data_IF_651468927582
#
_entry.id   IF_651468927582
#
_cell.length_a   1.000
_cell.length_b   1.000
_cell.length_c   1.000
_cell.angle_alpha   90.00
_cell.angle_beta   90.00
_cell.angle_gamma   90.00
#
_symmetry.space_group_name_H-M   'P 1'
#
loop_
_entity.id
_entity.type
_entity.pdbx_description
1 polymer ?
#
# COMPACT_ATOMS: atom_id res chain seq x y z
N UNK A 1 -72.39 -40.34 26.89
CA UNK A 1 -72.89 -41.72 26.70
C UNK A 1 -72.20 -41.63 24.83
N UNK A 2 -72.16 -42.69 24.49
CA UNK A 2 -72.34 -43.11 22.90
C UNK A 2 -71.39 -42.30 22.19
N UNK A 3 -70.03 -43.68 21.75
CA UNK A 3 -69.29 -43.89 20.28
C UNK A 3 -70.38 -44.76 19.63
N UNK A 4 -70.40 -44.59 18.29
CA UNK A 4 -69.44 -45.55 17.63
C UNK A 4 -68.69 -44.74 16.34
N UNK A 5 -67.79 -45.72 16.23
CA UNK A 5 -67.21 -46.34 15.03
C UNK A 5 -66.24 -45.95 13.65
N UNK A 6 -65.14 -46.18 13.50
CA UNK A 6 -63.98 -46.63 12.87
C UNK A 6 -64.80 -47.10 11.39
N UNK A 7 -64.29 -46.23 10.18
CA UNK A 7 -64.05 -46.97 9.02
C UNK A 7 -62.83 -46.89 8.21
N UNK A 8 -61.80 -48.09 8.30
CA UNK A 8 -60.55 -48.04 7.26
C UNK A 8 -61.08 -47.89 5.91
N UNK A 9 -60.22 -47.27 5.14
CA UNK A 9 -60.29 -47.25 3.69
C UNK A 9 -58.78 -47.58 3.06
N UNK A 10 -58.26 -48.69 2.96
CA UNK A 10 -57.40 -48.82 2.25
C UNK A 10 -57.05 -48.67 0.58
N UNK A 11 -56.40 -47.84 0.02
CA UNK A 11 -56.43 -47.66 -1.10
C UNK A 11 -54.78 -47.44 -1.45
N UNK A 12 -54.62 -48.12 -2.61
CA UNK A 12 -53.29 -48.52 -3.67
C UNK A 12 -52.04 -47.32 -3.49
N UNK A 13 -50.97 -47.83 -3.26
CA UNK A 13 -49.79 -47.28 -3.79
C UNK A 13 -49.52 -47.93 -4.98
N UNK A 14 -49.39 -46.45 -5.73
CA UNK A 14 -48.85 -46.19 -7.73
C UNK A 14 -47.89 -45.56 -7.48
N UNK A 15 -46.42 -46.31 -7.59
CA UNK A 15 -45.73 -45.93 -8.01
C UNK A 15 -45.06 -45.23 -8.96
N UNK A 16 -45.03 -44.18 -9.27
CA UNK A 16 -44.63 -42.99 -9.98
C UNK A 16 -43.00 -42.94 -10.11
N UNK A 17 -42.42 -43.74 -10.71
CA UNK A 17 -40.86 -43.13 -10.95
C UNK A 17 -40.83 -42.32 -11.94
N UNK A 18 -40.96 -40.70 -12.00
CA UNK A 18 -40.45 -39.83 -12.03
C UNK A 18 -39.05 -39.74 -11.97
N UNK A 19 -38.24 -39.71 -13.44
CA UNK A 19 -36.98 -39.45 -13.45
C UNK A 19 -36.81 -37.95 -13.45
N UNK A 20 -35.84 -37.60 -12.12
CA UNK A 20 -35.25 -36.32 -12.01
C UNK A 20 -34.03 -36.36 -13.15
N UNK A 21 -34.28 -35.91 -13.78
CA UNK A 21 -33.13 -35.51 -14.79
C UNK A 21 -32.08 -34.14 -13.75
N UNK A 22 -31.36 -34.37 -13.12
CA UNK A 22 -30.36 -33.69 -12.59
C UNK A 22 -29.93 -32.44 -13.95
N UNK A 23 -30.23 -31.38 -14.04
CA UNK A 23 -30.33 -30.69 -15.36
C UNK A 23 -28.78 -30.24 -14.18
N UNK A 24 -27.48 -30.31 -14.86
CA UNK A 24 -26.11 -29.82 -14.22
C UNK A 24 -26.18 -28.14 -14.59
N UNK A 25 -26.49 -27.84 -13.59
CA UNK A 25 -25.90 -26.57 -12.90
C UNK A 25 -24.50 -26.57 -13.46
N UNK A 26 -24.52 -25.46 -14.46
CA UNK A 26 -23.02 -25.08 -14.41
C UNK A 26 -22.20 -24.47 -13.60
N UNK A 27 -22.06 -24.91 -12.73
CA UNK A 27 -20.73 -24.84 -11.92
C UNK A 27 -20.26 -23.83 -13.17
N UNK A 28 -20.59 -22.39 -12.93
CA UNK A 28 -20.15 -21.16 -12.88
C UNK A 28 -19.08 -21.00 -12.17
N UNK A 29 -17.80 -20.81 -12.62
CA UNK A 29 -16.33 -21.11 -12.25
C UNK A 29 -16.69 -19.96 -11.37
N UNK A 30 -17.10 -19.60 -9.91
CA UNK A 30 -16.66 -18.51 -8.89
C UNK A 30 -15.66 -19.14 -8.61
N UNK A 31 -14.57 -17.80 -9.45
CA UNK A 31 -13.12 -17.70 -9.19
C UNK A 31 -12.99 -17.33 -7.99
N UNK A 32 -11.97 -17.08 -7.10
CA UNK A 32 -11.45 -16.90 -5.94
C UNK A 32 -11.56 -15.63 -5.77
N UNK A 33 -12.55 -15.03 -5.39
CA UNK A 33 -13.18 -13.19 -4.69
C UNK A 33 -11.48 -13.17 -3.67
N UNK A 34 -11.29 -11.93 -4.09
CA UNK A 34 -10.07 -11.39 -3.40
C UNK A 34 -10.92 -9.77 -2.76
N UNK A 35 -10.91 -9.52 -1.63
CA UNK A 35 -10.99 -8.22 -1.62
C UNK A 35 -9.67 -7.27 -1.45
N UNK A 36 -9.11 -6.29 -1.70
CA UNK A 36 -7.65 -5.91 -1.76
C UNK A 36 -8.30 -3.94 -1.72
N UNK A 37 -7.56 -3.64 -0.96
CA UNK A 37 -7.46 -2.50 -0.64
C UNK A 37 -6.15 -1.45 -0.74
N UNK A 38 -6.02 -0.26 -1.27
CA UNK A 38 -4.77 0.31 -2.42
C UNK A 38 -5.28 1.60 -2.16
N UNK A 39 -4.22 2.66 -1.93
CA UNK A 39 -4.35 4.09 -2.52
C UNK A 39 -4.07 4.55 -3.89
N UNK A 40 -3.75 3.70 -4.43
CA UNK A 40 -3.46 4.28 -5.86
C UNK A 40 -4.29 3.86 -6.95
N UNK A 41 -4.65 4.54 -7.96
CA UNK A 41 -5.80 4.30 -9.18
C UNK A 41 -5.16 5.23 -10.52
N UNK A 42 -3.87 4.65 -10.38
CA UNK A 42 -3.34 4.27 -11.79
C UNK A 42 -3.45 3.14 -13.05
N UNK A 43 -3.28 3.62 -14.41
CA UNK A 43 -4.07 2.74 -14.98
C UNK A 43 -3.12 1.28 -15.00
N UNK A 44 -1.96 0.54 -14.08
CA UNK A 44 -1.72 -0.19 -14.13
C UNK A 44 -2.52 -1.43 -13.35
N UNK A 45 -3.68 -0.97 -12.56
CA UNK A 45 -4.62 -1.58 -11.89
C UNK A 45 -5.15 -2.32 -12.47
N UNK A 46 -5.92 -1.74 -13.34
CA UNK A 46 -6.71 -2.24 -14.87
C UNK A 46 -5.92 -3.66 -15.53
N UNK A 47 -4.59 -3.07 -15.96
CA UNK A 47 -3.89 -4.54 -16.36
C UNK A 47 -3.33 -5.69 -15.32
N UNK A 48 -3.60 -5.28 -14.10
CA UNK A 48 -3.36 -6.13 -12.64
C UNK A 48 -4.77 -7.08 -12.45
N UNK A 49 -5.65 -6.15 -12.30
CA UNK A 49 -7.15 -7.32 -12.53
C UNK A 49 -7.37 -8.03 -13.62
N UNK A 50 -7.20 -7.46 -14.68
CA UNK A 50 -7.00 -8.30 -15.66
C UNK A 50 -6.65 -9.18 -15.82
N UNK A 51 -4.76 -9.39 -15.48
CA UNK A 51 -4.23 -10.53 -15.18
C UNK A 51 -5.07 -11.71 -14.21
N UNK A 52 -5.74 -11.06 -12.77
CA UNK A 52 -5.54 -12.11 -11.66
C UNK A 52 -7.03 -12.54 -12.66
N UNK A 53 -7.96 -12.08 -13.30
CA UNK A 53 -9.23 -12.60 -13.48
C UNK A 53 -8.63 -13.71 -14.99
N UNK A 54 -7.41 -13.41 -15.98
CA UNK A 54 -7.29 -14.29 -16.74
C UNK A 54 -6.98 -15.89 -15.48
N UNK A 55 -6.55 -15.61 -14.35
CA UNK A 55 -5.99 -16.69 -13.62
C UNK A 55 -6.71 -17.49 -12.69
N UNK A 56 -8.16 -16.91 -12.98
CA UNK A 56 -9.62 -17.29 -12.16
C UNK A 56 -9.98 -15.97 -10.76
N UNK A 57 -8.98 -15.41 -10.62
CA UNK A 57 -9.17 -14.89 -9.24
C UNK A 57 -9.81 -13.12 -10.19
N UNK A 58 -11.09 -12.85 -9.27
CA UNK A 58 -11.94 -12.00 -9.22
C UNK A 58 -11.30 -10.58 -7.92
N UNK A 59 -10.69 -9.94 -8.04
CA UNK A 59 -10.39 -8.64 -7.57
C UNK A 59 -11.39 -7.51 -7.09
N UNK A 60 -11.91 -7.24 -5.99
CA UNK A 60 -12.41 -6.65 -5.46
C UNK A 60 -12.15 -5.22 -4.76
N UNK A 61 -11.53 -4.28 -5.63
CA UNK A 61 -10.69 -3.30 -5.12
C UNK A 61 -11.58 -2.00 -4.51
N UNK A 62 -10.82 -2.02 -3.15
CA UNK A 62 -11.14 -0.53 -2.85
C UNK A 62 -9.98 0.32 -2.76
N UNK A 63 -10.16 1.35 -3.11
CA UNK A 63 -9.36 2.47 -3.09
C UNK A 63 -9.67 3.44 -2.11
N UNK A 64 -8.73 3.83 -0.98
CA UNK A 64 -8.58 4.53 -0.23
C UNK A 64 -8.40 6.30 -0.20
N UNK A 65 -8.66 7.29 0.07
CA UNK A 65 -8.02 8.72 0.04
C UNK A 65 -6.78 8.93 0.42
N UNK A 66 -6.53 7.96 1.88
CA UNK A 66 -5.43 8.54 2.14
C UNK A 66 -4.85 7.05 3.20
N UNK A 67 -3.38 7.41 3.87
CA UNK A 67 -2.65 5.78 4.18
C UNK A 67 -3.65 5.50 5.38
N UNK A 68 -4.25 6.12 6.39
CA UNK A 68 -4.70 5.46 7.21
C UNK A 68 -5.61 4.61 7.55
N UNK A 69 -6.33 4.13 6.29
CA UNK A 69 -7.51 3.43 6.20
C UNK A 69 -7.29 2.18 6.05
N UNK A 70 -6.22 1.31 4.89
CA UNK A 70 -6.03 0.04 4.65
C UNK A 70 -5.24 -0.97 5.54
N UNK A 71 -4.65 -0.84 6.92
CA UNK A 71 -4.14 -1.98 8.03
C UNK A 71 -5.17 -1.60 8.53
N UNK A 72 -6.36 -0.64 9.01
CA UNK A 72 -6.94 -0.51 9.50
C UNK A 72 -8.30 -1.52 9.31
N UNK A 73 -8.72 -1.65 7.94
CA UNK A 73 -9.69 -2.30 6.89
C UNK A 73 -9.03 -3.52 7.02
N UNK A 74 -7.81 -4.02 7.08
CA UNK A 74 -7.08 -5.42 6.47
C UNK A 74 -7.07 -6.62 8.31
N UNK A 75 -7.15 -5.55 9.11
CA UNK A 75 -7.06 -6.09 10.48
C UNK A 75 -8.54 -6.09 10.82
N UNK A 76 -9.21 -5.41 10.68
CA UNK A 76 -10.72 -5.39 10.96
C UNK A 76 -11.44 -6.20 9.46
N UNK A 77 -10.38 -7.19 8.98
CA UNK A 77 -11.52 -8.07 7.93
C UNK A 77 -12.01 -8.35 6.67
N UNK A 78 -12.32 -6.02 6.77
CA UNK A 78 -13.11 -5.83 5.48
C UNK A 78 -12.24 -6.11 4.41
N UNK A 79 -10.65 -5.95 3.89
CA UNK A 79 -10.24 -6.34 2.66
C UNK A 79 -9.71 -7.24 2.95
N UNK A 80 -8.81 -8.29 2.22
CA UNK A 80 -7.92 -9.63 2.60
C UNK A 80 -6.62 -9.29 2.38
N UNK A 81 -6.47 -8.20 1.54
CA UNK A 81 -4.70 -8.04 0.96
C UNK A 81 -5.21 -6.23 1.64
N UNK A 82 -3.47 -5.49 1.34
CA UNK A 82 -3.69 -4.37 0.59
C UNK A 82 -2.61 -4.49 -0.03
N UNK A 83 -2.50 -3.64 -1.02
CA UNK A 83 -0.94 -3.43 -1.58
C UNK A 83 -0.66 -1.53 -1.59
N UNK A 84 -0.44 -0.99 -0.76
CA UNK A 84 -0.17 0.78 -0.63
C UNK A 84 0.81 0.55 -0.10
N UNK A 85 1.83 0.52 0.45
CA UNK A 85 2.82 0.90 2.07
C UNK A 85 3.65 0.24 1.68
N UNK A 86 5.11 0.44 2.31
CA UNK A 86 5.93 0.12 2.50
C UNK A 86 6.63 -0.77 3.64
N UNK A 87 7.51 -1.52 3.73
CA UNK A 87 8.21 -1.94 5.29
C UNK A 87 7.81 -1.19 6.56
N UNK A 88 8.39 0.00 6.48
CA UNK A 88 8.48 1.16 7.26
C UNK A 88 7.51 1.55 7.75
N UNK A 89 6.30 1.55 6.81
CA UNK A 89 5.20 2.16 6.99
C UNK A 89 4.08 0.70 8.29
N UNK A 90 4.42 -0.42 7.55
CA UNK A 90 4.25 -1.35 8.11
C UNK A 90 4.54 -1.52 9.71
N UNK A 91 5.50 -1.82 9.63
CA UNK A 91 6.54 -1.72 11.11
C UNK A 91 5.87 -0.39 12.11
N UNK A 92 5.88 0.55 11.78
CA UNK A 92 5.07 1.50 12.31
C UNK A 92 3.88 1.64 13.66
N UNK A 93 2.96 0.94 12.16
CA UNK A 93 1.29 0.19 12.00
C UNK A 93 1.59 -0.68 13.27
N UNK A 94 2.34 -1.78 13.13
CA UNK A 94 2.60 -2.96 13.82
C UNK A 94 2.74 -2.72 15.11
N UNK A 95 3.58 -2.01 15.22
CA UNK A 95 4.27 -1.46 16.64
C UNK A 95 3.18 -0.48 17.79
N UNK A 96 2.61 0.24 17.10
CA UNK A 96 1.81 1.13 17.53
C UNK A 96 0.61 0.92 17.77
N UNK A 97 0.24 -0.05 17.32
CA UNK A 97 -1.24 -1.31 17.28
C UNK A 97 -0.97 -2.64 18.17
N UNK A 98 0.01 -3.00 18.39
CA UNK A 98 0.20 -4.40 18.65
C UNK A 98 -0.30 -5.12 17.41
N UNK A 99 -0.45 -5.18 16.04
CA UNK A 99 -0.70 -5.77 15.02
C UNK A 99 0.38 -6.83 14.55
N UNK A 100 0.46 -7.97 14.17
CA UNK A 100 0.83 -8.54 13.04
C UNK A 100 0.57 -8.91 11.80
N UNK A 101 0.67 -7.76 11.31
CA UNK A 101 -0.13 -7.67 9.95
C UNK A 101 1.16 -7.90 9.36
N UNK A 102 1.56 -9.10 8.01
CA UNK A 102 2.29 -9.66 7.03
C UNK A 102 2.75 -9.59 5.96
N UNK A 103 3.63 -9.05 5.55
CA UNK A 103 4.22 -8.97 3.71
C UNK A 103 4.31 -10.30 3.19
N UNK A 104 3.78 -10.71 2.12
CA UNK A 104 3.73 -11.76 1.56
C UNK A 104 4.35 -11.90 0.18
N UNK A 105 4.67 -10.72 -0.12
CA UNK A 105 5.81 -10.89 -1.08
C UNK A 105 6.02 -8.90 -1.72
N UNK A 106 7.42 -9.14 -2.20
CA UNK A 106 7.81 -7.43 -2.91
C UNK A 106 7.02 -7.45 -3.94
N UNK A 107 7.12 -5.89 -4.35
CA UNK A 107 6.36 -4.84 -5.51
C UNK A 107 7.66 -3.88 -6.25
N UNK A 108 7.80 -2.95 -5.55
CA UNK A 108 8.56 -2.21 -5.92
C UNK A 108 9.53 -0.94 -4.84
N UNK A 109 10.05 -0.48 -5.20
CA UNK A 109 10.65 0.90 -4.48
C UNK A 109 10.12 1.81 -5.48
N UNK A 110 9.73 2.97 -4.60
CA UNK A 110 8.92 4.01 -5.25
C UNK A 110 10.17 5.30 -4.37
N UNK A 111 10.68 6.77 -5.48
CA UNK A 111 11.72 7.27 -4.88
C UNK A 111 10.36 8.12 -4.20
N UNK A 112 10.96 8.97 -2.97
CA UNK A 112 10.69 10.17 -2.42
C UNK A 112 10.77 11.36 -3.00
N UNK A 113 10.76 12.42 -2.91
CA UNK A 113 10.69 13.40 -4.17
C UNK A 113 10.35 14.62 -3.32
N UNK A 114 11.48 15.46 -3.68
CA UNK A 114 11.21 17.19 -3.62
C UNK A 114 10.64 18.01 -4.56
N UNK A 115 9.59 18.74 -4.49
CA UNK A 115 9.26 19.51 -5.69
C UNK A 115 8.74 20.26 -5.32
N UNK A 116 8.83 21.60 -6.25
CA UNK A 116 8.20 22.70 -6.21
C UNK A 116 7.86 23.45 -7.37
N UNK A 117 6.63 23.92 -7.07
CA UNK A 117 6.20 25.23 -8.32
C UNK A 117 6.50 26.96 -8.44
N UNK A 118 7.31 26.80 -7.40
CA UNK A 118 7.82 27.93 -7.73
C UNK A 118 9.20 28.26 -7.89
N UNK A 119 10.38 27.29 -7.87
CA UNK A 119 11.73 27.02 -7.75
C UNK A 119 11.72 26.01 -8.85
N UNK A 120 13.27 25.98 -9.81
CA UNK A 120 13.56 24.90 -10.42
C UNK A 120 14.65 24.31 -10.07
N UNK A 121 15.63 24.51 -9.19
CA UNK A 121 16.69 24.64 -8.55
C UNK A 121 16.42 24.47 -6.94
N UNK A 122 17.56 23.35 -6.27
CA UNK A 122 17.60 23.74 -4.74
C UNK A 122 18.41 24.83 -4.25
N UNK A 123 18.93 25.44 -5.23
CA UNK A 123 19.55 27.10 -4.79
C UNK A 123 18.27 28.18 -4.90
N UNK A 124 17.45 28.09 -5.49
CA UNK A 124 16.93 29.25 -5.31
C UNK A 124 15.87 29.46 -4.38
N UNK A 125 15.68 27.94 -3.92
CA UNK A 125 14.54 27.89 -2.54
C UNK A 125 15.12 28.89 -1.48
N UNK A 126 14.75 30.03 -0.78
CA UNK A 126 15.15 31.08 0.06
C UNK A 126 15.38 30.80 1.59
N UNK A 127 16.69 31.33 1.80
CA UNK A 127 16.58 31.01 3.33
C UNK A 127 15.19 31.12 4.22
N UNK A 128 14.76 30.11 5.02
CA UNK A 128 14.14 30.64 5.70
C UNK A 128 12.15 30.24 5.06
N UNK A 129 12.81 29.44 3.88
CA UNK A 129 11.39 28.51 2.68
C UNK A 129 10.58 28.03 3.35
N UNK A 130 9.93 27.58 3.46
CA UNK A 130 8.72 26.52 3.97
C UNK A 130 8.84 25.08 3.09
N UNK A 131 8.98 24.42 3.55
CA UNK A 131 9.04 22.92 2.61
C UNK A 131 7.92 21.75 3.28
N UNK A 132 6.85 21.52 2.61
CA UNK A 132 5.68 20.57 3.49
C UNK A 132 6.23 19.09 3.31
N UNK A 133 6.18 18.79 4.41
CA UNK A 133 6.07 16.82 4.23
C UNK A 133 5.21 16.17 4.88
N UNK A 134 5.02 14.72 4.79
CA UNK A 134 4.38 14.07 4.99
C UNK A 134 4.15 13.86 6.88
N UNK A 135 2.90 13.55 7.44
CA UNK A 135 3.10 13.69 9.11
C UNK A 135 2.95 12.47 9.69
N UNK A 136 2.64 11.53 8.63
CA UNK A 136 2.76 10.24 9.37
C UNK A 136 4.46 9.67 9.52
N UNK A 137 4.83 8.95 11.05
CA UNK A 137 5.95 9.01 11.16
C UNK A 137 6.89 8.90 10.25
N UNK A 138 6.82 7.24 9.44
CA UNK A 138 7.80 6.78 8.32
C UNK A 138 8.16 7.50 7.48
N UNK A 139 7.22 7.93 6.59
CA UNK A 139 7.14 9.09 5.47
C UNK A 139 7.79 10.31 5.87
N UNK A 140 7.69 11.01 7.17
CA UNK A 140 8.40 11.91 7.91
C UNK A 140 9.29 11.96 7.97
N UNK A 141 9.83 11.10 9.04
CA UNK A 141 11.56 10.25 9.01
C UNK A 141 12.06 10.38 7.60
N UNK A 142 11.92 9.79 6.49
CA UNK A 142 12.27 9.60 5.02
C UNK A 142 12.28 11.13 4.51
N UNK A 143 11.57 12.04 4.29
CA UNK A 143 11.56 13.37 3.72
C UNK A 143 12.24 13.56 4.85
N UNK A 144 12.76 14.00 5.61
CA UNK A 144 13.69 14.58 6.51
C UNK A 144 15.08 14.22 6.60
N UNK A 145 15.33 13.11 5.93
CA UNK A 145 16.60 12.34 5.56
C UNK A 145 16.80 13.52 3.93
N UNK A 146 15.88 12.76 3.15
CA UNK A 146 15.52 13.47 1.81
C UNK A 146 16.12 15.02 1.52
N UNK A 147 15.73 16.03 2.48
CA UNK A 147 15.79 17.30 2.74
C UNK A 147 17.41 17.42 3.45
N UNK A 148 17.94 16.55 4.31
CA UNK A 148 18.69 16.51 5.06
C UNK A 148 19.83 16.19 3.47
N UNK A 149 19.82 14.98 3.18
CA UNK A 149 20.88 15.37 1.62
C UNK A 149 20.52 16.22 0.47
N UNK A 150 19.46 17.01 0.67
CA UNK A 150 19.67 17.65 -0.28
C UNK A 150 20.19 19.28 0.14
N UNK A 151 20.87 18.99 1.16
CA UNK A 151 21.11 20.15 2.31
C UNK A 151 20.33 21.28 2.45
N UNK A 152 18.98 21.12 2.59
CA UNK A 152 18.04 21.66 3.08
C UNK A 152 17.56 21.96 4.41
N UNK A 153 17.99 20.57 5.12
CA UNK A 153 17.84 20.29 6.63
C UNK A 153 19.15 19.67 7.25
N UNK A 154 19.01 19.89 8.22
CA UNK A 154 20.61 19.34 8.87
C UNK A 154 19.87 18.77 10.50
N UNK A 155 20.04 17.27 10.59
CA UNK A 155 19.39 16.98 11.91
C UNK A 155 20.78 17.18 12.89
N UNK A 156 20.08 17.26 14.53
CA UNK A 156 20.67 17.18 15.38
C UNK A 156 21.46 16.73 15.98
N UNK A 157 20.74 15.04 15.94
CA UNK A 157 20.92 13.73 16.19
C UNK A 157 21.03 12.95 15.25
N UNK A 158 21.73 12.29 15.15
CA UNK A 158 21.69 10.50 14.36
C UNK A 158 20.54 9.63 14.76
N UNK A 159 19.50 9.96 14.75
CA UNK A 159 18.31 9.22 15.13
C UNK A 159 17.88 8.64 13.81
N UNK A 160 17.17 6.83 13.60
CA UNK A 160 16.83 6.74 12.37
C UNK A 160 15.15 6.63 12.57
N UNK A 161 14.78 6.99 13.08
CA UNK A 161 13.04 8.12 13.01
C UNK A 161 13.34 9.52 13.39
N UNK A 162 14.01 10.44 12.48
CA UNK A 162 14.00 11.64 13.03
C UNK A 162 12.69 12.67 12.61
N UNK A 163 12.51 13.40 13.68
CA UNK A 163 11.04 14.33 13.79
C UNK A 163 11.56 15.68 13.58
N UNK A 164 10.39 16.49 12.96
CA UNK A 164 10.98 17.66 13.19
C UNK A 164 11.25 18.62 14.23
N UNK A 165 11.42 18.21 15.50
CA UNK A 165 11.85 18.65 16.78
C UNK A 165 13.43 18.10 16.38
N UNK A 166 13.52 17.12 15.97
CA UNK A 166 15.36 16.94 15.19
C UNK A 166 16.16 17.84 14.73
N UNK A 167 15.65 18.99 14.25
CA UNK A 167 16.10 19.64 12.89
C UNK A 167 16.65 20.66 13.83
N UNK A 168 17.89 20.85 13.80
CA UNK A 168 18.52 22.25 14.04
C UNK A 168 18.87 23.23 12.91
N UNK A 169 17.79 24.05 13.67
CA UNK A 169 16.78 25.30 12.83
C UNK A 169 17.83 26.64 12.80
N UNK A 170 19.13 26.33 13.43
CA UNK A 170 19.75 27.45 12.66
C UNK A 170 20.93 26.98 11.88
N UNK A 171 21.03 25.56 11.84
CA UNK A 171 22.34 24.92 10.63
C UNK A 171 21.38 24.87 9.39
N UNK A 172 19.80 24.91 9.31
CA UNK A 172 18.76 24.41 8.35
C UNK A 172 18.54 26.11 7.80
N UNK A 173 18.80 25.75 6.45
CA UNK A 173 18.72 26.38 5.42
C UNK A 173 16.49 26.83 5.23
N UNK A 174 15.71 25.45 5.36
CA UNK A 174 14.58 26.04 4.92
C UNK A 174 13.86 25.03 6.50
N UNK A 175 12.28 25.88 6.78
CA UNK A 175 11.54 25.25 7.57
C UNK A 175 10.75 23.99 7.31
N UNK A 176 10.21 23.34 7.93
CA UNK A 176 9.38 22.29 7.65
C UNK A 176 7.99 21.90 8.27
N UNK A 177 6.75 22.08 7.67
CA UNK A 177 5.61 22.04 8.35
C UNK A 177 5.53 20.79 8.09
N UNK A 178 4.58 19.70 8.58
CA UNK A 178 3.93 18.21 8.45
C UNK A 178 2.62 18.77 8.08
N UNK A 179 2.11 17.81 6.94
CA UNK A 179 0.99 18.01 6.83
C UNK A 179 0.35 16.37 6.33
N UNK A 180 -0.95 15.97 6.46
CA UNK A 180 -0.96 14.60 6.03
C UNK A 180 -0.15 14.84 4.26
N UNK A 181 -0.21 13.18 3.96
CA UNK A 181 0.58 12.65 2.69
C UNK A 181 -0.33 13.11 1.47
N UNK A 182 -1.78 12.92 1.55
CA UNK A 182 -2.11 13.30 0.41
C UNK A 182 -2.69 15.27 0.03
N UNK A 183 -2.27 15.93 1.55
CA UNK A 183 -2.42 17.20 0.88
C UNK A 183 -0.83 17.89 0.88
N UNK A 184 0.27 17.08 0.86
CA UNK A 184 1.25 17.48 0.05
C UNK A 184 1.54 17.96 -1.32
N UNK A 185 0.43 17.58 -2.00
CA UNK A 185 0.92 17.63 -3.28
C UNK A 185 -0.09 19.18 -3.74
N UNK A 186 -1.00 19.67 -3.15
CA UNK A 186 -1.92 20.87 -2.80
C UNK A 186 -1.06 21.74 -2.16
N UNK A 187 -0.11 21.81 -0.80
CA UNK A 187 0.52 22.42 -0.42
C UNK A 187 1.43 23.20 -1.66
N UNK A 188 1.51 22.64 -2.67
CA UNK A 188 2.76 23.33 -3.45
C UNK A 188 1.94 24.49 -3.96
N UNK A 189 1.31 25.15 -3.74
CA UNK A 189 0.34 26.30 -4.11
C UNK A 189 1.00 27.00 -3.41
N UNK A 190 1.16 26.82 -2.24
CA UNK A 190 1.66 28.00 -0.67
C UNK A 190 2.83 27.90 -0.46
N UNK A 191 3.68 26.97 -0.52
CA UNK A 191 4.80 26.87 -0.07
C UNK A 191 6.11 27.09 -0.66
N UNK A 192 7.04 26.88 -0.42
CA UNK A 192 8.35 26.49 -1.34
C UNK A 192 8.82 25.58 -1.95
N UNK A 193 8.17 24.18 -1.38
CA UNK A 193 8.72 23.01 -2.01
C UNK A 193 7.76 21.71 -1.08
N UNK A 194 7.46 20.77 -1.34
CA UNK A 194 7.10 19.91 -0.72
C UNK A 194 7.93 18.67 -1.08
N UNK A 195 7.40 17.94 -0.27
CA UNK A 195 8.09 16.47 0.05
C UNK A 195 6.62 15.16 -0.55
N UNK A 196 6.58 14.43 -1.60
CA UNK A 196 5.46 14.50 -1.93
C UNK A 196 5.45 12.39 -2.42
N UNK A 197 5.01 11.61 -1.58
CA UNK A 197 4.74 10.62 -1.83
C UNK A 197 4.22 9.91 -3.49
N UNK A 198 5.09 9.63 -3.83
CA UNK A 198 4.46 8.82 -5.64
C UNK A 198 2.78 8.66 -6.00
N UNK A 199 2.28 8.16 -4.90
CA UNK A 199 0.86 8.13 -4.88
C UNK A 199 -0.16 9.24 -5.15
N UNK A 200 0.39 10.49 -4.49
CA UNK A 200 0.12 11.93 -4.56
C UNK A 200 -0.12 12.36 -6.14
N UNK A 201 0.59 11.93 -6.95
CA UNK A 201 2.10 13.22 -7.66
C UNK A 201 0.93 13.17 -8.86
N UNK A 202 0.44 11.36 -8.88
CA UNK A 202 -0.30 11.54 -10.59
C UNK A 202 -2.05 12.23 -9.99
N UNK A 203 -2.61 12.17 -8.96
CA UNK A 203 -3.46 12.31 -8.26
C UNK A 203 -3.75 14.29 -8.16
N UNK A 204 -2.39 14.79 -8.52
CA UNK A 204 -2.22 15.83 -8.80
C UNK A 204 -1.78 16.96 -9.86
N UNK A 205 -1.65 15.68 -10.88
CA UNK A 205 -1.19 16.17 -12.34
C UNK A 205 0.60 16.64 -12.35
N UNK A 206 1.39 16.39 -10.77
CA UNK A 206 2.81 16.32 -10.94
C UNK A 206 3.78 15.55 -11.80
N UNK A 207 4.65 15.63 -12.62
CA UNK A 207 5.36 15.40 -13.17
C UNK A 207 6.55 14.57 -11.75
N UNK A 208 6.08 13.27 -11.89
CA UNK A 208 7.34 12.38 -11.17
C UNK A 208 9.19 12.78 -11.51
N UNK A 209 9.24 12.87 -12.64
CA UNK A 209 10.31 13.40 -13.66
C UNK A 209 11.30 15.22 -12.89
N UNK A 210 9.94 15.58 -12.57
CA UNK A 210 9.90 17.26 -12.13
C UNK A 210 10.60 17.29 -10.64
N UNK A 211 11.13 16.57 -10.09
CA UNK A 211 11.83 16.70 -8.67
C UNK A 211 12.83 17.03 -8.94
N UNK A 212 13.06 18.38 -7.61
CA UNK A 212 13.90 19.15 -7.94
C UNK A 212 15.47 18.28 -6.89
N UNK A 213 14.96 17.44 -6.07
CA UNK A 213 15.42 16.08 -5.46
C UNK A 213 14.48 14.89 -5.22
N UNK A 214 15.68 13.62 -4.80
CA UNK A 214 14.59 12.21 -4.23
C UNK A 214 15.88 11.32 -4.14
N UNK A 215 15.61 10.71 -3.07
CA UNK A 215 16.33 9.42 -2.70
C UNK A 215 16.70 8.65 -3.73
N UNK A 216 17.07 7.66 -3.69
CA UNK A 216 17.87 6.67 -4.47
C UNK A 216 17.34 5.46 -4.31
N UNK A 217 16.47 4.74 -4.78
CA UNK A 217 15.82 3.35 -4.52
C UNK A 217 17.11 2.51 -4.82
N UNK A 218 18.16 2.61 -5.20
CA UNK A 218 18.54 1.52 -5.46
C UNK A 218 19.63 1.40 -4.40
N UNK A 219 19.85 2.49 -3.34
CA UNK A 219 21.09 2.34 -1.97
C UNK A 219 20.05 1.65 -1.40
N UNK A 220 21.37 1.09 -0.51
CA UNK A 220 21.34 -0.08 0.40
C UNK A 220 20.48 0.47 1.63
N UNK A 221 20.45 1.51 2.18
CA UNK A 221 19.25 2.50 2.83
C UNK A 221 17.88 2.17 2.41
N UNK A 222 17.52 2.16 1.14
CA UNK A 222 16.18 1.98 0.80
C UNK A 222 15.55 0.69 1.28
N UNK A 223 16.20 -0.55 1.54
CA UNK A 223 15.27 -1.57 2.21
C UNK A 223 14.24 -2.16 2.99
N UNK A 224 13.88 -0.90 3.67
CA UNK A 224 12.82 -0.20 4.78
C UNK A 224 11.40 0.06 3.82
N UNK A 225 11.61 0.75 2.42
CA UNK A 225 11.03 1.40 1.58
C UNK A 225 10.86 0.64 0.41
N UNK A 226 10.58 -1.02 0.26
CA UNK A 226 10.55 -1.75 -0.38
C UNK A 226 8.63 -1.88 -0.38
N UNK A 227 7.93 -1.47 -1.07
CA UNK A 227 6.49 -1.72 -1.33
C UNK A 227 6.21 -3.32 -1.02
N UNK A 228 5.27 -3.68 -0.66
CA UNK A 228 4.96 -5.26 -0.91
C UNK A 228 3.29 -5.61 -0.21
N UNK A 229 2.83 -6.62 -0.73
CA UNK A 229 1.79 -6.70 -0.81
C UNK A 229 1.49 -7.92 1.10
N UNK A 230 0.56 -6.72 1.73
CA UNK A 230 0.64 -7.37 3.34
C UNK A 230 -1.05 -7.76 3.55
N UNK A 231 -0.96 -9.02 4.29
CA UNK A 231 -2.11 -9.36 4.40
C UNK A 231 -1.53 -9.78 6.15
N UNK A 232 -3.02 -10.40 6.90
CA UNK A 232 -3.02 -11.14 8.36
C UNK A 232 -1.86 -12.19 8.50
N UNK A 233 -1.26 -12.51 9.64
CA UNK A 233 -0.35 -13.25 9.41
C UNK A 233 -1.01 -14.74 9.45
N UNK A 234 -2.25 -14.88 9.99
CA UNK A 234 -2.89 -16.15 9.92
C UNK A 234 -3.11 -16.76 8.34
N UNK A 235 -3.01 -15.76 7.06
CA UNK A 235 -3.77 -15.78 5.90
C UNK A 235 -2.18 -15.75 4.87
N UNK A 236 -1.20 -15.64 5.66
CA UNK A 236 0.35 -15.22 4.79
C UNK A 236 0.07 -16.50 3.68
N UNK A 237 -0.15 -17.71 3.92
CA UNK A 237 0.44 -18.86 3.11
C UNK A 237 -0.97 -19.32 2.27
N UNK A 238 -2.07 -18.69 2.51
CA UNK A 238 -2.87 -18.85 1.12
C UNK A 238 -2.70 -18.72 -0.17
N UNK A 239 -3.16 -19.75 -1.25
CA UNK A 239 -2.08 -19.62 -2.39
C UNK A 239 -2.94 -19.16 -3.45
N UNK A 240 -4.15 -18.21 -3.04
CA UNK A 240 -4.64 -17.17 -3.83
C UNK A 240 -4.09 -16.18 -3.89
N UNK A 241 -3.57 -15.42 -2.65
CA UNK A 241 -2.79 -14.10 -2.58
C UNK A 241 -1.76 -14.28 -2.65
N UNK A 242 -0.84 -15.53 -2.26
CA UNK A 242 0.47 -15.95 -3.10
C UNK A 242 0.30 -15.55 -5.12
N UNK A 243 -0.26 -16.49 -5.56
CA UNK A 243 -0.82 -16.01 -7.03
C UNK A 243 -1.24 -14.66 -7.17
N UNK A 244 -1.71 -13.50 -6.40
CA UNK A 244 -1.38 -12.18 -6.92
C UNK A 244 -0.13 -11.77 -6.74
N UNK A 245 1.28 -11.92 -6.05
CA UNK A 245 2.03 -11.69 -6.15
C UNK A 245 2.69 -12.05 -6.82
N UNK A 246 2.42 -13.15 -7.61
CA UNK A 246 2.90 -13.61 -8.68
C UNK A 246 2.84 -12.81 -10.18
N UNK A 247 1.59 -12.76 -9.91
CA UNK A 247 0.76 -11.72 -11.20
C UNK A 247 0.88 -10.62 -11.74
N UNK A 248 1.23 -9.44 -10.20
CA UNK A 248 2.00 -8.49 -10.43
C UNK A 248 3.30 -8.62 -10.68
N UNK A 249 3.90 -9.33 -10.78
CA UNK A 249 5.26 -9.75 -11.53
C UNK A 249 5.17 -10.22 -13.29
N UNK A 250 3.90 -9.99 -13.37
CA UNK A 250 3.77 -10.39 -15.03
C UNK A 250 4.65 -9.37 -15.59
N UNK A 251 5.11 -9.40 -17.28
CA UNK A 251 5.75 -8.50 -17.72
C UNK A 251 4.57 -7.61 -18.01
N UNK A 252 3.28 -7.90 -18.51
CA UNK A 252 2.42 -7.01 -18.89
C UNK A 252 1.91 -5.93 -17.82
N UNK A 253 1.88 -6.19 -16.81
CA UNK A 253 1.74 -5.69 -15.68
C UNK A 253 3.08 -4.65 -14.88
N UNK A 254 4.27 -5.21 -15.27
CA UNK A 254 5.24 -4.20 -15.15
C UNK A 254 5.51 -3.49 -15.86
N UNK A 255 5.34 -3.60 -17.05
CA UNK A 255 5.43 -2.70 -18.21
C UNK A 255 4.35 -1.11 -17.79
N UNK A 256 2.77 -1.81 -17.62
CA UNK A 256 2.00 -0.40 -17.19
C UNK A 256 2.23 -0.02 -15.72
N UNK A 257 2.94 -0.51 -14.54
CA UNK A 257 3.83 0.02 -13.85
C UNK A 257 4.86 1.29 -14.57
N UNK A 258 5.73 0.86 -14.85
CA UNK A 258 6.97 1.28 -15.35
C UNK A 258 6.45 2.77 -16.43
N UNK A 259 4.76 2.52 -17.17
CA UNK A 259 4.74 3.87 -17.57
C UNK A 259 3.65 4.74 -16.65
N UNK A 260 3.11 4.07 -15.94
CA UNK A 260 2.64 5.12 -14.76
C UNK A 260 3.40 5.63 -14.04
N UNK A 261 4.29 5.14 -13.77
CA UNK A 261 5.53 5.76 -12.96
C UNK A 261 6.45 6.60 -13.66
N UNK A 262 6.01 6.71 -14.69
CA UNK A 262 6.97 7.30 -15.60
C UNK A 262 8.66 6.54 -15.84
N UNK A 263 8.85 5.62 -15.10
CA UNK A 263 9.98 5.05 -15.18
C UNK A 263 11.43 5.04 -14.26
N UNK A 264 10.05 6.07 -12.96
CA UNK A 264 10.98 6.06 -11.61
C UNK A 264 10.79 5.31 -10.37
N UNK A 265 9.80 4.34 -10.16
CA UNK A 265 9.66 2.76 -9.84
C UNK A 265 11.09 1.93 -10.17
N UNK A 266 11.11 1.31 -8.80
CA UNK A 266 11.90 -0.19 -9.59
C UNK A 266 11.67 -0.95 -8.65
N UNK A 267 11.15 -2.07 -9.80
CA UNK A 267 10.69 -3.55 -9.34
C UNK A 267 11.32 -4.40 -8.29
N UNK A 268 10.86 -4.79 -7.39
CA UNK A 268 11.83 -5.74 -6.30
C UNK A 268 11.06 -7.38 -6.59
N UNK A 269 11.87 -8.10 -6.68
CA UNK A 269 11.76 -9.19 -6.22
C UNK A 269 12.01 -10.45 -5.38
N UNK A 270 11.01 -10.13 -4.13
CA UNK A 270 11.35 -10.69 -2.81
C UNK A 270 10.37 -11.16 -2.09
N UNK A 271 10.63 -12.75 -1.69
CA UNK A 271 9.36 -13.41 -1.00
C UNK A 271 9.27 -12.68 0.60
N UNK A 272 8.23 -13.35 0.58
CA UNK A 272 7.24 -13.12 2.19
C UNK A 272 8.62 -13.19 3.19
N UNK A 273 9.21 -14.30 3.22
CA UNK A 273 9.98 -14.86 4.02
C UNK A 273 11.23 -13.79 4.48
N UNK A 274 11.59 -12.95 3.40
CA UNK A 274 12.24 -11.87 3.40
C UNK A 274 12.15 -10.49 3.56
N UNK A 275 11.56 -10.74 3.42
CA UNK A 275 10.41 -9.17 3.61
C UNK A 275 10.03 -9.27 5.24
N UNK A 276 9.76 -10.50 5.93
CA UNK A 276 9.41 -10.63 7.23
C UNK A 276 10.88 -10.33 7.98
N UNK A 277 11.74 -10.99 7.53
CA UNK A 277 13.09 -10.09 8.19
C UNK A 277 13.54 -9.00 7.88
N UNK A 278 13.45 -8.22 6.92
CA UNK A 278 13.34 -6.85 7.26
C UNK A 278 12.21 -6.13 8.05
N UNK A 279 10.91 -6.37 8.09
CA UNK A 279 9.87 -5.81 8.78
C UNK A 279 10.47 -6.44 10.84
N UNK A 280 10.99 -7.13 10.92
CA UNK A 280 11.50 -7.54 11.81
C UNK A 280 12.48 -6.48 12.42
N UNK A 281 13.26 -6.59 11.70
CA UNK A 281 14.76 -5.49 11.70
C UNK A 281 13.74 -3.67 12.12
N UNK A 282 13.24 -3.42 11.33
CA UNK A 282 12.66 -2.02 11.05
C UNK A 282 11.96 -1.90 12.67
N UNK A 283 10.95 -3.11 12.87
CA UNK A 283 9.86 -3.23 13.84
C UNK A 283 11.08 -2.86 15.36
N UNK A 284 12.42 -3.54 15.36
CA UNK A 284 12.91 -3.88 16.54
C UNK A 284 13.77 -2.21 16.81
N UNK A 285 14.18 -1.36 15.20
CA UNK A 285 14.75 -0.10 15.22
C UNK A 285 13.63 0.79 15.99
N UNK A 286 12.53 0.78 15.75
CA UNK A 286 11.27 1.49 16.09
C UNK A 286 10.83 1.63 17.75
N UNK A 287 11.19 -0.18 18.29
CA UNK A 287 10.82 -0.21 19.52
C UNK A 287 11.78 0.88 20.50
N UNK A 288 13.34 0.31 19.82
CA UNK A 288 14.46 0.81 20.25
C UNK A 288 14.70 2.09 20.66
N UNK A 289 13.61 3.10 19.44
CA UNK A 289 14.10 4.24 19.25
C UNK A 289 12.65 4.87 20.10
N UNK A 290 11.81 4.57 20.79
CA UNK A 290 11.02 4.96 21.70
C UNK A 290 11.16 4.79 23.21
#
# INVERSE_FOLDING_TARGET
MRFPRVLTVTALVAAATLGLTACGADEANSGDVVRIGTTESDPSWDVFEQKAREQGITLQITNYSDYSQPNIALSQRQIDVNLFQHLQFLGEYNVANNADLTPIGATQIVPLGLYSKKHTSLADIPAGGEIAVPNDPSNQARALFVLQAAGLVKLSSDTRTPSPADIDRDASKVRVTPVDAAQTALSLNSVDGSVINNTFLERSGVDPKSALFKDDPSSPGAEPYINAFVTRAEDKDDPTYQKLVEIWHDPQVQAAVAESSKGTSVEVRRSGAELEQILQRVQQTIRDGQ
#
